data_IF_867376182928
#
_entry.id   IF_867376182928
#
_cell.length_a   1.000
_cell.length_b   1.000
_cell.length_c   1.000
_cell.angle_alpha   90.00
_cell.angle_beta   90.00
_cell.angle_gamma   90.00
#
_symmetry.space_group_name_H-M   'P 1'
#
loop_
_entity.id
_entity.type
_entity.pdbx_description
1 polymer ?
#
# COMPACT_ATOMS: atom_id res chain seq x y z
N UNK A 1 19.61 0.05 22.76
CA UNK A 1 18.49 -0.54 22.78
C UNK A 1 17.41 0.16 22.54
N UNK A 2 17.16 0.91 21.53
CA UNK A 2 16.23 2.16 21.52
C UNK A 2 14.74 1.74 21.25
N UNK A 3 13.71 1.84 22.23
CA UNK A 3 12.23 1.50 22.75
C UNK A 3 11.74 2.34 21.50
N UNK A 4 11.04 2.26 20.78
CA UNK A 4 9.90 2.24 19.51
C UNK A 4 8.39 2.93 20.02
N UNK A 5 7.68 3.38 20.81
CA UNK A 5 6.40 3.63 20.93
C UNK A 5 5.27 4.14 20.34
N UNK A 6 4.66 2.94 19.65
CA UNK A 6 4.00 3.25 18.40
C UNK A 6 2.02 3.76 19.44
N UNK A 7 1.86 4.61 18.80
CA UNK A 7 0.27 5.50 19.48
C UNK A 7 -0.64 4.93 18.31
N UNK A 8 -1.87 4.48 19.16
CA UNK A 8 -2.98 3.79 18.41
C UNK A 8 -3.69 5.31 18.59
N UNK A 9 -4.26 5.46 17.44
CA UNK A 9 -5.47 6.31 17.18
C UNK A 9 -6.89 5.19 16.45
N UNK A 10 -7.90 5.44 17.04
CA UNK A 10 -9.33 4.93 16.95
C UNK A 10 -9.77 5.62 16.15
N UNK A 11 -10.54 5.72 14.61
CA UNK A 11 -11.58 5.73 14.49
C UNK A 11 -12.58 5.50 13.21
N UNK A 12 -13.70 5.03 13.37
CA UNK A 12 -14.80 4.81 12.16
C UNK A 12 -14.69 4.08 11.21
N UNK A 13 -15.55 2.69 10.92
CA UNK A 13 -15.54 1.77 9.72
C UNK A 13 -16.11 3.09 8.33
N UNK A 14 -15.59 2.75 7.49
CA UNK A 14 -15.83 2.79 6.20
C UNK A 14 -15.21 1.97 5.08
N UNK A 15 -16.33 2.03 3.86
CA UNK A 15 -15.83 1.55 3.33
C UNK A 15 -14.44 1.22 2.12
N UNK A 16 -13.53 2.37 3.06
CA UNK A 16 -12.16 2.16 2.55
C UNK A 16 -11.28 2.36 2.88
N UNK A 17 -11.57 1.41 4.31
CA UNK A 17 -11.24 1.28 5.74
C UNK A 17 -9.95 -0.25 5.52
N UNK A 18 -8.77 0.19 5.76
CA UNK A 18 -7.65 -0.60 5.61
C UNK A 18 -8.44 -2.23 6.80
N UNK A 19 -8.19 -3.51 6.49
CA UNK A 19 -8.60 -4.18 6.56
C UNK A 19 -7.42 -4.54 7.82
N UNK A 20 -8.18 -5.19 9.05
CA UNK A 20 -7.51 -5.39 10.27
C UNK A 20 -6.06 -6.39 10.28
N UNK A 21 -5.37 -7.13 9.14
CA UNK A 21 -4.57 -7.90 8.89
C UNK A 21 -3.48 -6.98 8.40
N UNK A 22 -3.91 -5.84 7.67
CA UNK A 22 -2.82 -5.00 6.98
C UNK A 22 -2.64 -3.94 7.80
N UNK A 23 -0.96 -3.71 7.98
CA UNK A 23 -0.44 -3.02 8.75
C UNK A 23 0.23 -1.47 7.31
N UNK A 24 0.87 -0.55 7.78
CA UNK A 24 1.03 0.49 6.90
C UNK A 24 2.54 0.65 7.40
N UNK A 25 4.05 0.10 6.77
CA UNK A 25 5.22 0.93 7.31
C UNK A 25 5.62 1.71 6.55
N UNK A 26 6.73 2.68 7.01
CA UNK A 26 7.57 3.53 5.97
C UNK A 26 9.29 3.51 6.28
N UNK A 27 9.38 2.56 5.19
CA UNK A 27 11.24 2.14 5.32
C UNK A 27 11.40 3.18 4.01
N UNK A 28 12.57 3.64 4.95
CA UNK A 28 13.72 3.92 3.83
C UNK A 28 14.67 3.24 2.84
N UNK A 29 14.81 3.50 1.54
CA UNK A 29 15.65 2.63 0.23
C UNK A 29 16.61 3.14 0.41
N UNK A 30 17.47 2.19 0.08
CA UNK A 30 18.97 2.39 -0.17
C UNK A 30 19.68 3.55 -0.80
N UNK A 31 18.73 4.42 -1.32
CA UNK A 31 18.82 5.71 -1.83
C UNK A 31 18.51 6.78 -1.05
N UNK A 32 18.09 6.48 0.15
CA UNK A 32 17.46 7.67 0.79
C UNK A 32 15.93 7.63 1.05
N UNK A 33 15.61 7.14 0.17
CA UNK A 33 13.88 7.46 -0.06
C UNK A 33 13.07 6.95 0.58
N UNK A 34 12.11 7.79 1.48
CA UNK A 34 11.05 7.61 1.82
C UNK A 34 9.90 6.41 1.45
N UNK A 35 9.72 5.41 1.65
CA UNK A 35 8.59 4.39 0.58
C UNK A 35 7.58 4.26 1.81
N UNK A 36 6.23 3.92 1.49
CA UNK A 36 5.25 3.61 2.61
C UNK A 36 5.06 2.07 1.42
N UNK A 37 4.96 1.03 2.49
CA UNK A 37 4.66 -0.40 2.19
C UNK A 37 3.66 -0.46 2.90
N UNK A 38 2.46 -1.33 2.43
CA UNK A 38 2.04 -2.35 2.99
C UNK A 38 2.14 -4.38 3.24
N UNK A 39 2.17 -3.89 4.18
CA UNK A 39 2.19 -5.44 5.44
C UNK A 39 0.93 -6.07 5.71
N UNK A 40 1.02 -7.33 5.40
CA UNK A 40 -0.36 -8.10 5.87
C UNK A 40 0.49 -9.24 7.03
N UNK A 41 -0.37 -9.88 7.79
CA UNK A 41 -0.34 -10.83 8.78
C UNK A 41 -0.33 -12.17 8.38
N UNK A 42 0.50 -12.50 8.43
CA UNK A 42 0.42 -14.11 7.73
C UNK A 42 -0.77 -15.38 8.10
N UNK A 43 -1.05 -14.71 9.89
CA UNK A 43 -1.70 -15.28 10.42
C UNK A 43 -3.16 -14.93 10.39
N UNK A 44 -3.96 -13.74 9.54
CA UNK A 44 -5.03 -12.99 9.21
C UNK A 44 -5.83 -13.81 9.39
N UNK A 45 -7.42 -14.32 10.29
CA UNK A 45 -8.34 -14.68 9.66
C UNK A 45 -9.32 -14.23 8.16
N UNK A 46 -8.58 -13.49 7.87
CA UNK A 46 -9.06 -12.57 7.13
C UNK A 46 -8.23 -12.28 5.55
N UNK A 47 -7.13 -13.66 5.57
CA UNK A 47 -6.02 -13.21 4.82
C UNK A 47 -6.00 -12.72 3.29
N UNK A 48 -6.88 -13.75 2.41
CA UNK A 48 -7.06 -13.55 1.48
C UNK A 48 -8.08 -12.22 0.95
N UNK A 49 -9.05 -11.52 1.90
CA UNK A 49 -9.40 -10.03 2.01
C UNK A 49 -8.05 -9.20 2.37
N UNK A 50 -7.41 -9.29 3.03
CA UNK A 50 -6.38 -8.41 3.51
C UNK A 50 -5.32 -8.66 2.07
N UNK A 51 -4.93 -9.59 1.38
CA UNK A 51 -3.81 -10.32 0.41
C UNK A 51 -4.73 -8.81 -0.94
N UNK A 52 -5.99 -9.35 -1.53
CA UNK A 52 -7.08 -8.91 -2.38
C UNK A 52 -6.79 -7.37 -2.04
N UNK A 53 -6.94 -6.39 -0.83
CA UNK A 53 -7.13 -5.19 -0.84
C UNK A 53 -5.60 -4.78 -1.28
N UNK A 54 -5.26 -5.20 -0.70
CA UNK A 54 -3.22 -4.64 -1.05
C UNK A 54 -2.64 -4.83 -2.33
N UNK A 55 -3.21 -6.19 -2.98
CA UNK A 55 -3.33 -5.82 -4.31
C UNK A 55 -3.34 -5.02 -5.49
N UNK A 56 -5.14 -4.86 -4.90
CA UNK A 56 -5.67 -3.96 -5.71
C UNK A 56 -5.52 -2.54 -5.31
N UNK A 57 -4.82 -2.05 -4.38
CA UNK A 57 -4.27 -0.51 -3.99
C UNK A 57 -2.87 -0.60 -4.50
N UNK A 58 -2.09 -1.74 -4.72
CA UNK A 58 -0.77 -1.37 -5.62
C UNK A 58 -0.91 -1.02 -6.85
N UNK A 59 -1.80 -2.20 -7.26
CA UNK A 59 -2.12 -1.49 -9.08
C UNK A 59 -2.78 -0.24 -8.91
N UNK A 60 -3.81 0.19 -8.29
CA UNK A 60 -3.61 1.72 -8.21
C UNK A 60 -2.90 2.33 -8.53
N UNK A 61 -1.75 2.32 -7.22
CA UNK A 61 -0.51 3.09 -7.74
C UNK A 61 0.03 2.96 -8.76
N UNK A 62 0.31 2.01 -9.28
CA UNK A 62 1.33 1.50 -10.58
C UNK A 62 0.31 2.04 -11.71
N UNK A 63 -0.78 2.07 -11.77
CA UNK A 63 -1.28 2.70 -13.09
C UNK A 63 -1.64 4.37 -12.76
N UNK A 64 -1.14 4.83 -11.58
CA UNK A 64 -1.25 6.41 -11.45
C UNK A 64 0.18 6.77 -12.12
N UNK A 65 1.11 6.01 -11.49
CA UNK A 65 2.56 5.98 -12.10
C UNK A 65 2.75 5.78 -13.44
N UNK A 66 1.95 4.81 -14.02
CA UNK A 66 1.95 4.40 -15.42
C UNK A 66 1.31 5.73 -16.25
N UNK A 67 0.31 6.08 -16.24
CA UNK A 67 -0.41 7.48 -16.51
C UNK A 67 0.50 9.04 -16.21
N UNK A 68 1.39 8.71 -14.95
CA UNK A 68 2.30 10.21 -15.39
C UNK A 68 3.90 9.69 -16.10
N UNK A 69 4.08 8.65 -16.58
CA UNK A 69 4.96 8.21 -17.31
C UNK A 69 4.76 8.18 -18.76
N UNK A 70 3.66 7.52 -18.86
CA UNK A 70 3.58 7.07 -20.31
C UNK A 70 2.30 7.37 -21.30
N UNK A 71 1.30 8.23 -20.36
CA UNK A 71 0.21 8.64 -20.67
C UNK A 71 -0.95 7.97 -20.69
N UNK A 72 -0.45 6.44 -19.99
CA UNK A 72 -1.84 5.68 -20.32
C UNK A 72 -1.59 5.15 -18.89
N UNK A 73 -2.86 4.66 -18.33
CA UNK A 73 -2.90 3.58 -17.09
C UNK A 73 -2.30 2.12 -16.99
N UNK A 74 -2.18 1.71 -18.42
CA UNK A 74 -1.64 0.56 -18.60
C UNK A 74 -0.28 0.05 -19.07
N UNK A 75 0.51 1.75 -19.09
CA UNK A 75 1.91 1.44 -19.27
C UNK A 75 2.38 1.33 -20.42
N UNK A 76 1.51 1.51 -21.97
CA UNK A 76 1.72 1.04 -23.29
C UNK A 76 1.51 2.74 -23.33
N UNK A 77 2.58 3.23 -23.92
CA UNK A 77 2.81 4.20 -24.74
C UNK A 77 1.68 4.60 -25.86
N UNK A 78 0.80 5.88 -25.67
CA UNK A 78 -0.28 6.35 -26.54
C UNK A 78 0.61 6.32 -27.64
N UNK A 79 0.46 5.61 -28.51
CA UNK A 79 0.85 4.82 -30.25
C UNK A 79 0.07 6.12 -31.33
N UNK A 80 1.03 7.61 -31.72
CA UNK A 80 0.41 8.31 -31.95
C UNK A 80 0.48 8.66 -33.75
#
# INVERSE_FOLDING_TARGET
MTDLTIQKSNTGQRAGKKPKGVTTRRVTRANGDKVTIRAIDAHSPTFGEDFLYVFTKNVEAARKENKRLFGSADGVPAVK
#
